data_IF_316864656510
#
_entry.id   IF_316864656510
#
_cell.length_a   1.000
_cell.length_b   1.000
_cell.length_c   1.000
_cell.angle_alpha   90.00
_cell.angle_beta   90.00
_cell.angle_gamma   90.00
#
_symmetry.space_group_name_H-M   'P 1'
#
loop_
_entity.id
_entity.type
_entity.pdbx_description
1 polymer ?
#
# COMPACT_ATOMS: atom_id res chain seq x y z
N UNK A 1 26.08 -2.10 0.23
CA UNK A 1 25.25 -2.88 1.55
C UNK A 1 23.68 -1.77 1.34
N UNK A 2 22.32 -2.81 0.80
CA UNK A 2 21.56 -1.48 0.21
C UNK A 2 21.00 -1.25 1.88
N UNK A 3 20.36 -0.20 1.80
CA UNK A 3 19.74 0.94 3.14
C UNK A 3 18.77 0.22 3.66
N UNK A 4 18.15 -1.49 3.56
CA UNK A 4 16.96 -1.99 3.85
C UNK A 4 18.00 -4.04 4.38
N UNK A 5 19.03 -3.79 4.26
CA UNK A 5 19.80 -4.83 4.90
C UNK A 5 19.06 -5.16 5.55
N UNK A 6 18.74 -6.87 5.64
CA UNK A 6 18.30 -7.18 7.40
C UNK A 6 17.46 -7.11 7.61
N UNK A 7 16.43 -5.90 6.87
CA UNK A 7 14.71 -5.66 7.28
C UNK A 7 14.03 -6.52 6.22
N UNK A 8 12.83 -7.06 7.10
CA UNK A 8 11.78 -8.08 6.69
C UNK A 8 10.37 -6.84 5.72
N UNK A 9 10.29 -6.70 4.62
CA UNK A 9 9.09 -6.21 4.23
C UNK A 9 7.51 -6.77 3.89
N UNK A 10 6.58 -6.09 4.32
CA UNK A 10 5.64 -6.65 3.37
C UNK A 10 4.33 -6.34 2.43
N UNK A 11 3.84 -6.52 1.17
CA UNK A 11 3.15 -5.78 0.08
C UNK A 11 1.85 -6.25 -0.07
N UNK A 12 1.14 -6.27 0.49
CA UNK A 12 -0.62 -6.00 0.23
C UNK A 12 -0.26 -5.99 -1.56
N UNK A 13 -1.32 -6.14 -2.29
CA UNK A 13 -1.12 -6.30 -3.69
C UNK A 13 0.15 -6.34 -4.84
N UNK A 14 1.33 -6.59 -4.00
CA UNK A 14 2.57 -6.99 -4.47
C UNK A 14 2.84 -7.61 -5.70
N UNK A 15 2.12 -8.27 -6.56
CA UNK A 15 2.24 -9.17 -7.45
C UNK A 15 1.75 -8.59 -8.65
N UNK A 16 1.61 -7.29 -9.01
CA UNK A 16 1.93 -6.57 -10.21
C UNK A 16 1.65 -4.74 -9.83
N UNK A 17 2.12 -4.45 -11.09
CA UNK A 17 1.80 -2.76 -10.78
C UNK A 17 2.89 -2.22 -9.82
N UNK A 18 2.48 -0.67 -9.21
CA UNK A 18 2.94 -0.64 -8.11
C UNK A 18 3.16 -1.25 -7.06
N UNK A 19 2.55 -2.27 -6.84
CA UNK A 19 2.72 -2.91 -5.47
C UNK A 19 4.17 -3.90 -5.88
N UNK A 20 4.41 -4.20 -6.82
CA UNK A 20 5.51 -5.33 -7.70
C UNK A 20 6.48 -4.85 -7.66
N UNK A 21 5.95 -3.49 -8.08
CA UNK A 21 7.78 -2.53 -8.02
C UNK A 21 8.18 -2.06 -6.82
N UNK A 22 7.06 -1.83 -5.89
CA UNK A 22 7.41 -1.37 -4.77
C UNK A 22 8.46 -2.72 -3.92
N UNK A 23 7.94 -4.13 -3.86
CA UNK A 23 8.31 -5.03 -3.27
C UNK A 23 10.16 -5.28 -4.28
N UNK A 24 10.12 -5.15 -5.19
CA UNK A 24 11.11 -4.80 -6.16
C UNK A 24 12.12 -4.32 -5.60
N UNK A 25 11.83 -2.64 -5.47
CA UNK A 25 12.84 -1.64 -4.88
C UNK A 25 13.26 -2.33 -3.43
N UNK A 26 11.89 -2.41 -2.60
CA UNK A 26 12.38 -2.87 -1.75
C UNK A 26 13.34 -3.98 -1.31
N UNK A 27 13.22 -4.77 -2.33
CA UNK A 27 14.45 -6.25 -2.25
C UNK A 27 15.69 -5.62 -3.18
N UNK A 28 15.72 -4.36 -3.72
CA UNK A 28 17.22 -4.33 -4.52
C UNK A 28 17.64 -3.34 -3.31
N UNK A 29 17.34 -2.85 -2.29
CA UNK A 29 17.44 -2.05 -1.40
C UNK A 29 18.44 -2.89 -0.45
N UNK A 30 17.80 -4.37 -0.36
CA UNK A 30 18.05 -5.56 0.46
C UNK A 30 16.75 -6.41 1.74
N UNK A 31 15.87 -5.65 1.41
CA UNK A 31 15.27 -6.23 2.31
C UNK A 31 14.71 -7.73 1.56
N UNK A 32 14.32 -8.73 2.69
CA UNK A 32 13.55 -9.65 2.23
C UNK A 32 11.69 -9.35 2.30
N UNK A 33 11.47 -9.76 1.04
CA UNK A 33 10.09 -9.48 0.64
C UNK A 33 8.79 -10.50 0.56
N UNK A 34 7.86 -9.93 1.45
CA UNK A 34 6.16 -11.05 1.36
C UNK A 34 5.36 -10.22 0.40
N UNK A 35 4.96 -10.64 -0.56
CA UNK A 35 3.50 -10.06 -1.60
C UNK A 35 2.60 -11.17 -1.22
N UNK A 36 1.79 -10.28 -0.90
CA UNK A 36 0.20 -10.70 -0.74
C UNK A 36 -0.36 -10.51 -2.03
N UNK A 37 -0.93 -11.48 -2.35
CA UNK A 37 -2.15 -11.43 -3.61
C UNK A 37 -3.40 -12.57 -3.49
N UNK A 38 -4.15 -12.44 -4.31
CA UNK A 38 -5.83 -13.54 -4.21
C UNK A 38 -5.02 -15.06 -5.18
N UNK A 39 -4.29 -14.50 -6.37
CA UNK A 39 -4.81 -14.89 -7.72
C UNK A 39 -2.74 -16.08 -7.41
N UNK A 40 -2.69 -17.34 -7.17
CA UNK A 40 -1.81 -17.83 -6.69
C UNK A 40 -1.05 -17.82 -8.02
N UNK A 41 -1.08 -18.07 -9.47
CA UNK A 41 -0.24 -17.70 -10.68
C UNK A 41 0.38 -16.40 -10.64
N UNK A 42 -0.05 -15.20 -10.54
CA UNK A 42 -0.13 -14.18 -9.89
C UNK A 42 1.64 -14.10 -9.31
N UNK A 43 1.03 -14.75 -8.02
CA UNK A 43 1.76 -14.60 -6.88
C UNK A 43 3.36 -15.41 -7.33
N UNK A 44 3.22 -16.65 -7.57
CA UNK A 44 4.01 -16.95 -8.04
C UNK A 44 5.20 -16.51 -9.41
N UNK A 45 4.20 -15.96 -10.22
CA UNK A 45 5.16 -15.33 -11.63
C UNK A 45 5.84 -14.24 -10.33
N UNK A 46 5.31 -13.41 -10.00
CA UNK A 46 5.76 -12.58 -9.02
C UNK A 46 7.18 -12.88 -8.27
N UNK A 47 7.32 -13.72 -7.32
CA UNK A 47 8.22 -14.31 -6.35
C UNK A 47 9.11 -14.64 -7.57
N UNK A 48 8.73 -15.32 -8.46
CA UNK A 48 9.96 -15.93 -9.45
C UNK A 48 10.57 -14.72 -10.10
N UNK A 49 9.94 -14.02 -10.65
CA UNK A 49 10.55 -12.35 -11.26
C UNK A 49 11.43 -11.74 -10.51
N UNK A 50 10.90 -11.04 -8.92
CA UNK A 50 11.95 -10.87 -7.95
C UNK A 50 12.92 -11.79 -7.54
N UNK A 51 13.34 -13.58 -7.58
CA UNK A 51 14.12 -14.49 -7.29
C UNK A 51 14.86 -14.03 -8.56
N UNK A 52 14.84 -13.90 -9.70
CA UNK A 52 15.48 -13.96 -11.13
C UNK A 52 16.65 -12.68 -10.98
N UNK A 53 16.65 -11.42 -9.66
CA UNK A 53 17.25 -10.23 -9.53
C UNK A 53 17.66 -10.16 -8.48
N UNK A 54 17.76 -11.64 -7.80
CA UNK A 54 18.72 -11.63 -6.56
C UNK A 54 17.74 -11.47 -5.36
N UNK A 55 16.57 -10.68 -5.01
CA UNK A 55 15.96 -10.58 -3.81
C UNK A 55 15.26 -12.22 -3.37
N UNK A 56 15.42 -11.91 -2.05
CA UNK A 56 14.57 -12.66 -1.62
C UNK A 56 13.65 -12.51 -0.74
N UNK A 57 12.70 -13.34 -1.41
CA UNK A 57 11.06 -13.06 -1.97
C UNK A 57 9.83 -14.47 -1.86
N UNK A 58 9.01 -13.99 -0.57
CA UNK A 58 7.93 -15.04 -0.75
C UNK A 58 6.40 -14.56 -1.37
N UNK A 59 5.41 -15.17 -1.31
CA UNK A 59 4.10 -15.22 -1.50
C UNK A 59 3.05 -15.47 -0.42
N UNK A 60 2.15 -14.82 -0.11
CA UNK A 60 1.34 -15.35 0.57
C UNK A 60 0.04 -15.27 0.02
N UNK A 61 -1.30 -15.78 0.07
CA UNK A 61 -2.29 -16.28 -1.58
C UNK A 61 -3.28 -16.13 -0.37
N UNK A 62 -3.92 -14.76 -0.51
CA UNK A 62 -4.92 -14.63 0.32
C UNK A 62 -5.68 -12.88 -0.11
N UNK A 63 -6.89 -13.20 0.19
CA UNK A 63 -7.64 -11.74 -0.79
C UNK A 63 -8.04 -10.69 0.68
N UNK A 64 -7.26 -9.48 0.57
CA UNK A 64 -6.73 -8.54 1.53
C UNK A 64 -8.36 -8.13 2.04
N UNK A 65 -9.41 -8.63 1.57
CA UNK A 65 -10.81 -8.72 2.21
C UNK A 65 -11.34 -9.49 3.05
N UNK A 66 -10.61 -10.52 3.01
CA UNK A 66 -10.84 -11.91 4.26
C UNK A 66 -9.87 -11.63 5.06
N UNK A 67 -10.32 -11.05 6.49
CA UNK A 67 -10.00 -10.79 7.47
C UNK A 67 -9.22 -11.90 8.09
N UNK A 68 -10.08 -13.36 8.36
CA UNK A 68 -9.19 -14.42 8.76
C UNK A 68 -8.32 -15.07 7.98
N UNK A 69 -8.33 -15.24 6.67
CA UNK A 69 -7.30 -15.10 5.78
C UNK A 69 -6.17 -14.45 5.93
N UNK A 70 -5.93 -13.39 6.44
CA UNK A 70 -5.65 -11.86 6.43
C UNK A 70 -4.55 -12.54 7.91
N UNK A 71 -4.81 -13.13 8.99
CA UNK A 71 -4.89 -13.17 10.44
C UNK A 71 -4.11 -14.79 10.26
N UNK A 72 -4.57 -14.90 9.44
CA UNK A 72 -3.66 -16.73 9.11
C UNK A 72 -2.25 -16.57 8.52
N UNK A 73 -2.44 -15.74 7.91
CA UNK A 73 -1.16 -14.99 6.73
C UNK A 73 -0.35 -14.16 7.53
N UNK A 74 -0.37 -13.50 8.49
CA UNK A 74 0.10 -12.82 9.63
C UNK A 74 0.67 -13.71 10.74
N UNK A 75 0.00 -14.71 10.69
CA UNK A 75 0.66 -15.69 11.57
C UNK A 75 1.82 -16.63 11.39
N UNK A 76 1.94 -16.51 9.74
CA UNK A 76 3.27 -17.21 9.11
C UNK A 76 4.71 -16.45 8.95
N UNK A 77 3.83 -15.03 8.58
CA UNK A 77 5.10 -14.13 7.94
C UNK A 77 5.66 -12.91 9.51
N UNK A 78 6.68 -13.51 9.45
CA UNK A 78 7.50 -13.10 11.11
C UNK A 78 7.04 -11.32 11.12
N UNK A 79 7.07 -10.89 12.23
CA UNK A 79 6.61 -9.38 12.38
C UNK A 79 7.66 -9.08 11.47
N UNK A 80 6.91 -7.72 10.16
CA UNK A 80 7.43 -7.24 9.84
C UNK A 80 8.34 -6.03 9.83
N UNK A 81 9.48 -5.08 9.48
CA UNK A 81 9.51 -4.25 9.77
C UNK A 81 9.02 -2.64 8.92
N UNK A 82 8.88 -3.33 7.46
CA UNK A 82 7.97 -2.40 6.59
C UNK A 82 6.62 -3.01 6.18
N UNK A 83 6.00 -2.33 6.61
CA UNK A 83 3.87 -2.70 5.38
C UNK A 83 4.38 -2.36 4.50
N UNK A 84 4.11 -2.22 3.01
CA UNK A 84 2.93 -1.69 1.87
C UNK A 84 1.68 -2.18 1.65
N UNK A 85 0.63 -1.31 2.31
CA UNK A 85 -0.87 -1.40 1.81
C UNK A 85 -1.13 -0.69 0.39
N UNK A 86 -0.85 -1.52 -0.38
CA UNK A 86 -0.91 -1.72 -1.77
C UNK A 86 -2.11 -2.29 -2.63
N UNK A 87 -2.98 -3.18 -2.37
CA UNK A 87 -3.79 -3.81 -2.87
C UNK A 87 -4.98 -2.64 -2.93
N UNK A 88 -5.59 -2.53 -4.09
CA UNK A 88 -6.96 -2.21 -4.51
C UNK A 88 -7.52 -2.15 -5.91
N UNK A 89 -8.36 -1.71 -5.95
CA UNK A 89 -9.08 -1.76 -7.29
C UNK A 89 -10.24 -0.57 -8.04
N UNK A 90 -10.28 -0.44 -8.92
CA UNK A 90 -10.76 0.86 -9.27
C UNK A 90 -12.31 0.29 -9.65
N UNK A 91 -13.02 1.69 -8.94
CA UNK A 91 -14.78 1.36 -9.47
C UNK A 91 -14.78 1.42 -10.75
N UNK A 92 -15.76 0.44 -11.24
CA UNK A 92 -16.39 0.38 -12.54
C UNK A 92 -16.32 2.19 -13.00
N UNK A 93 -16.09 1.88 -14.38
CA UNK A 93 -16.23 3.07 -15.55
C UNK A 93 -17.39 4.71 -14.52
N UNK A 94 -16.41 5.72 -14.53
CA UNK A 94 -17.08 6.85 -14.22
C UNK A 94 -18.11 7.18 -13.67
N UNK A 95 -18.85 6.13 -12.84
CA UNK A 95 -20.18 5.90 -12.24
C UNK A 95 -20.16 7.26 -11.45
N UNK A 96 -21.60 7.39 -11.50
CA UNK A 96 -22.15 8.99 -10.46
C UNK A 96 -22.59 7.99 -9.61
N UNK A 97 -22.65 8.93 -8.34
CA UNK A 97 -23.32 8.69 -7.00
C UNK A 97 -24.94 7.58 -7.08
N UNK A 98 -25.48 8.23 -7.99
CA UNK A 98 -27.34 7.68 -8.30
C UNK A 98 -27.30 6.83 -9.10
N UNK A 99 -26.17 6.37 -9.44
CA UNK A 99 -26.13 4.74 -10.79
C UNK A 99 -24.81 4.12 -9.88
N UNK A 100 -24.16 3.94 -8.78
CA UNK A 100 -22.99 2.84 -8.39
C UNK A 100 -24.29 1.80 -7.40
N UNK A 101 -23.85 0.71 -8.03
CA UNK A 101 -24.49 -0.48 -7.24
C UNK A 101 -24.22 -0.85 -5.88
N UNK A 102 -25.29 -1.25 -4.82
CA UNK A 102 -24.70 -1.46 -3.81
C UNK A 102 -23.56 -2.47 -3.66
N UNK A 103 -23.78 -3.42 -4.62
CA UNK A 103 -22.89 -4.84 -4.82
C UNK A 103 -21.15 -3.83 -5.81
N UNK A 104 -21.33 -2.81 -6.11
CA UNK A 104 -19.98 -2.38 -6.59
C UNK A 104 -19.07 -2.01 -5.81
N UNK A 105 -20.50 -0.97 -5.13
CA UNK A 105 -19.81 0.05 -3.44
C UNK A 105 -19.08 -0.82 -2.78
N UNK A 106 -19.69 -2.19 -2.17
CA UNK A 106 -18.84 -3.46 -0.85
C UNK A 106 -17.85 -3.29 -1.65
N UNK A 107 -17.67 -3.74 -3.07
CA UNK A 107 -15.75 -4.92 -3.63
C UNK A 107 -14.92 -3.65 -3.61
N UNK A 108 -15.42 -2.45 -3.94
CA UNK A 108 -14.60 -1.22 -3.27
C UNK A 108 -13.77 -0.99 -2.70
N UNK A 109 -15.11 -0.77 -1.43
CA UNK A 109 -14.50 -0.78 -0.18
C UNK A 109 -13.88 -1.53 0.61
N UNK A 110 -14.38 -2.53 0.38
CA UNK A 110 -13.98 -4.01 1.15
C UNK A 110 -12.67 -3.97 0.91
N UNK A 111 -11.88 -4.06 -0.71
CA UNK A 111 -10.30 -4.11 -0.87
C UNK A 111 -9.58 -2.75 -0.52
N UNK A 112 -10.34 -1.66 -0.70
CA UNK A 112 -9.87 -0.41 -1.23
C UNK A 112 -9.59 0.27 0.41
N UNK A 113 -10.31 -0.11 1.64
CA UNK A 113 -10.49 0.30 2.66
C UNK A 113 -10.47 -0.65 3.75
N UNK A 114 -11.31 -1.84 4.25
CA UNK A 114 -11.36 -2.83 4.77
C UNK A 114 -10.44 -3.56 4.70
N UNK A 115 -9.63 -4.06 3.60
CA UNK A 115 -8.16 -4.77 3.15
C UNK A 115 -6.98 -3.89 3.58
N UNK A 116 -6.93 -2.28 3.23
CA UNK A 116 -6.11 -1.85 4.10
C UNK A 116 -6.18 -1.64 5.72
N UNK A 117 -7.07 -1.84 6.37
CA UNK A 117 -7.18 -2.18 7.88
C UNK A 117 -7.20 -3.34 8.41
N UNK A 118 -7.27 -4.53 7.81
CA UNK A 118 -6.65 -5.58 7.86
C UNK A 118 -5.40 -5.28 7.92
N UNK A 119 -4.99 -5.39 6.96
CA UNK A 119 -3.58 -5.11 6.60
C UNK A 119 -2.81 -4.33 8.09
N UNK A 120 -3.12 -3.29 7.92
CA UNK A 120 -2.39 -2.80 9.11
C UNK A 120 -2.55 -3.50 10.74
N UNK A 121 -3.97 -3.58 11.16
CA UNK A 121 -4.12 -4.78 12.61
C UNK A 121 -3.82 -6.23 12.38
N UNK A 122 -2.67 -6.69 11.10
CA UNK A 122 -2.66 -7.95 11.45
C UNK A 122 -1.14 -7.64 11.25
N UNK A 123 -0.57 -6.89 10.72
CA UNK A 123 0.85 -6.62 10.35
C UNK A 123 2.07 -5.40 11.37
N UNK A 124 1.14 -4.71 12.12
CA UNK A 124 1.91 -3.38 12.77
C UNK A 124 1.76 -3.84 14.31
N UNK A 125 1.13 -4.28 14.75
CA UNK A 125 1.13 -4.75 16.08
C UNK A 125 2.74 -4.83 16.79
N UNK A 126 3.75 -5.69 16.08
CA UNK A 126 4.95 -5.86 16.45
C UNK A 126 6.04 -4.82 16.52
N UNK A 127 5.67 -3.79 15.06
CA UNK A 127 6.38 -2.59 15.10
C UNK A 127 5.67 -1.75 15.89
N UNK A 128 4.67 -1.54 16.81
CA UNK A 128 4.69 -0.79 17.85
C UNK A 128 5.48 -1.15 19.25
N UNK A 129 5.35 -2.25 19.42
CA UNK A 129 5.69 -2.69 20.58
C UNK A 129 7.46 -2.96 20.50
N UNK A 130 8.08 -3.06 19.88
CA UNK A 130 9.38 -2.57 19.22
C UNK A 130 9.66 -1.14 19.09
N UNK A 131 8.86 -0.69 19.06
CA UNK A 131 8.87 1.03 18.50
C UNK A 131 9.74 0.81 17.30
N UNK A 132 9.69 0.21 16.40
CA UNK A 132 10.35 0.66 14.68
C UNK A 132 9.77 0.13 14.20
N UNK A 133 9.63 0.99 13.00
CA UNK A 133 8.84 0.37 11.78
C UNK A 133 7.92 0.91 10.93
N UNK A 134 7.98 0.95 9.63
CA UNK A 134 7.51 1.68 8.49
C UNK A 134 6.15 1.26 7.91
N UNK A 135 5.09 2.05 7.84
CA UNK A 135 4.03 2.07 7.40
C UNK A 135 4.02 2.55 6.06
N UNK A 136 3.95 2.29 5.28
CA UNK A 136 3.22 2.89 3.91
C UNK A 136 1.96 2.66 3.25
N UNK A 137 1.22 3.36 2.86
CA UNK A 137 -0.46 3.27 2.68
C UNK A 137 -0.38 3.73 1.00
N UNK A 138 -0.65 2.87 0.19
CA UNK A 138 -1.13 3.50 -0.99
C UNK A 138 -2.34 4.24 -1.32
N UNK A 139 -2.12 5.64 -1.55
CA UNK A 139 -3.77 6.34 -1.85
C UNK A 139 -3.77 7.11 -3.31
N UNK A 140 -4.53 7.74 -3.22
CA UNK A 140 -4.52 8.28 -4.63
C UNK A 140 -4.90 9.88 -4.09
N UNK A 141 -4.53 10.71 -5.17
CA UNK A 141 -4.74 12.01 -5.03
C UNK A 141 -6.54 12.24 -5.16
N UNK A 142 -7.36 11.78 -5.60
CA UNK A 142 -8.35 11.44 -5.88
C UNK A 142 -9.52 10.87 -4.77
N UNK A 143 -8.76 10.96 -3.58
CA UNK A 143 -8.80 11.12 -2.23
C UNK A 143 -8.50 12.00 -1.10
N UNK A 144 -8.25 13.38 -2.12
CA UNK A 144 -7.88 14.43 -1.41
C UNK A 144 -9.29 15.22 -0.89
N UNK A 145 -9.18 15.88 -0.40
CA UNK A 145 -10.10 16.92 0.27
C UNK A 145 -10.25 18.48 -0.86
N UNK A 146 -9.06 18.93 -1.24
CA UNK A 146 -8.44 19.43 -2.32
C UNK A 146 -7.96 19.32 -3.52
N UNK A 147 -7.84 20.29 -4.27
CA UNK A 147 -7.05 20.11 -5.52
C UNK A 147 -8.35 18.94 -6.36
N UNK A 148 -7.63 17.84 -7.31
CA UNK A 148 -7.83 17.28 -8.05
C UNK A 148 -8.83 15.65 -7.23
N UNK A 149 -8.86 16.18 -6.28
CA UNK A 149 -10.00 15.19 -5.35
C UNK A 149 -11.72 16.06 -5.52
N UNK A 150 -11.55 16.51 -5.89
CA UNK A 150 -13.28 17.82 -6.22
C UNK A 150 -13.66 17.32 -7.24
N UNK A 151 -13.41 16.44 -8.11
CA UNK A 151 -14.26 15.88 -9.32
C UNK A 151 -15.35 15.03 -9.05
N UNK A 152 -16.27 14.90 -10.25
CA UNK A 152 -17.26 13.88 -9.73
C UNK A 152 -16.73 12.76 -10.43
N UNK A 153 -17.55 11.52 -9.97
CA UNK A 153 -17.17 10.08 -10.74
C UNK A 153 -16.47 9.45 -9.88
N UNK A 154 -15.99 8.02 -10.21
CA UNK A 154 -15.78 6.75 -9.11
C UNK A 154 -16.07 6.81 -8.05
N UNK A 155 -16.85 7.56 -7.14
CA UNK A 155 -17.22 7.29 -5.99
C UNK A 155 -17.29 6.66 -5.44
N UNK A 156 -17.07 5.49 -5.18
CA UNK A 156 -16.22 4.18 -4.46
C UNK A 156 -15.31 4.32 -3.96
N UNK A 157 -14.25 4.77 -5.46
CA UNK A 157 -13.03 4.79 -5.28
C UNK A 157 -12.59 5.71 -4.82
N UNK A 158 -12.95 7.44 -4.66
CA UNK A 158 -12.50 8.61 -4.15
C UNK A 158 -12.88 8.18 -2.81
N UNK A 159 -14.31 7.77 -2.55
CA UNK A 159 -14.33 7.72 -0.82
C UNK A 159 -13.85 6.66 -0.30
N UNK A 160 -13.36 5.65 -0.77
CA UNK A 160 -12.56 4.44 -0.26
C UNK A 160 -10.53 5.18 0.39
N UNK A 161 -10.14 5.68 -1.19
CA UNK A 161 -9.40 6.83 -0.63
C UNK A 161 -9.24 8.06 0.04
N UNK A 162 -10.05 8.32 0.06
CA UNK A 162 -10.31 9.54 1.53
C UNK A 162 -10.56 8.77 3.05
N UNK A 163 -11.36 7.56 3.27
CA UNK A 163 -11.47 6.84 3.92
C UNK A 163 -9.96 6.35 4.52
N UNK A 164 -8.87 5.91 3.20
CA UNK A 164 -7.98 5.54 3.94
C UNK A 164 -6.85 6.98 4.06
N UNK A 165 -7.07 8.31 3.64
CA UNK A 165 -6.56 9.35 4.53
C UNK A 165 -6.55 9.27 5.51
N UNK A 166 -8.15 9.35 6.10
CA UNK A 166 -8.27 9.65 7.41
C UNK A 166 -8.00 8.09 8.44
N UNK A 167 -7.93 6.83 7.99
CA UNK A 167 -7.25 5.88 8.74
C UNK A 167 -6.17 5.80 9.03
N UNK A 168 -5.18 6.50 8.07
CA UNK A 168 -3.78 6.83 8.15
C UNK A 168 -3.20 7.30 8.87
N UNK A 169 -4.19 8.76 9.17
CA UNK A 169 -3.88 10.17 10.04
C UNK A 169 -4.63 9.61 11.64
N UNK A 170 -5.36 9.01 11.46
CA UNK A 170 -5.80 8.26 12.87
C UNK A 170 -4.42 7.62 13.74
N UNK A 171 -4.39 6.17 12.19
CA UNK A 171 -3.03 5.15 12.86
C UNK A 171 -2.01 5.87 13.34
N UNK A 172 -1.70 7.31 12.90
CA UNK A 172 -0.28 7.70 12.77
C UNK A 172 -0.33 8.38 14.49
N UNK A 173 -1.58 9.25 14.50
CA UNK A 173 -1.41 9.82 16.21
C UNK A 173 -1.61 8.76 17.21
N UNK A 174 -1.88 7.34 16.74
CA UNK A 174 -1.94 6.84 17.77
C UNK A 174 -0.67 5.95 18.11
N UNK A 175 0.02 6.30 16.70
CA UNK A 175 1.51 5.79 17.10
C UNK A 175 1.96 6.92 17.79
N UNK A 176 1.80 7.90 17.72
CA UNK A 176 2.59 9.20 18.49
C UNK A 176 3.56 9.45 17.31
N UNK A 177 2.99 9.68 15.95
CA UNK A 177 3.08 10.75 14.78
C UNK A 177 4.91 10.64 14.98
N UNK A 178 5.39 9.51 14.74
CA UNK A 178 7.01 8.75 14.64
C UNK A 178 7.73 9.41 16.10
N UNK A 179 7.28 9.75 16.71
CA UNK A 179 8.23 9.89 18.40
C UNK A 179 8.17 8.85 19.02
N UNK A 180 7.54 7.56 18.51
CA UNK A 180 7.44 6.00 18.90
C UNK A 180 7.91 5.11 18.57
N UNK A 181 8.94 5.76 17.19
CA UNK A 181 9.64 4.73 15.89
C UNK A 181 8.78 4.53 15.22
N UNK A 182 7.64 4.44 14.95
CA UNK A 182 6.68 3.87 13.74
C UNK A 182 6.50 5.17 13.34
N UNK A 183 6.96 5.48 11.80
CA UNK A 183 6.09 5.99 10.83
C UNK A 183 4.98 5.57 9.98
N UNK A 184 3.93 6.16 9.78
CA UNK A 184 2.62 5.67 9.18
C UNK A 184 2.37 6.88 8.43
N UNK A 185 2.45 6.64 7.03
CA UNK A 185 2.29 7.85 5.90
C UNK A 185 1.68 7.04 4.43
N UNK A 186 0.46 8.18 4.13
CA UNK A 186 0.08 7.87 2.23
C UNK A 186 0.60 8.52 2.00
N UNK A 187 0.53 7.61 0.57
CA UNK A 187 1.23 8.08 -0.78
C UNK A 187 0.75 8.20 -1.75
N UNK A 188 0.47 9.16 -2.75
CA UNK A 188 -0.21 9.36 -4.40
C UNK A 188 0.78 8.65 -5.33
N UNK A 189 0.73 7.85 -6.15
CA UNK A 189 1.33 7.01 -6.97
C UNK A 189 1.71 8.17 -8.14
N UNK A 190 0.57 9.24 -8.28
CA UNK A 190 0.37 9.81 -9.69
C UNK A 190 -0.67 8.72 -10.44
N UNK A 191 -0.99 9.15 -12.05
CA UNK A 191 -1.63 8.30 -12.84
C UNK A 191 -0.83 7.06 -13.45
N UNK A 192 -0.24 6.17 -13.00
CA UNK A 192 0.95 5.13 -13.90
C UNK A 192 0.37 3.99 -14.80
N UNK A 193 1.02 3.65 -15.77
CA UNK A 193 0.80 2.99 -16.68
C UNK A 193 0.74 1.22 -15.95
N UNK A 194 -0.53 0.94 -15.75
CA UNK A 194 -0.72 -0.52 -15.22
C UNK A 194 -2.16 -0.79 -15.59
N UNK A 195 -2.67 -2.12 -15.03
CA UNK A 195 -3.97 -2.64 -15.37
C UNK A 195 -4.88 -1.77 -14.82
N UNK A 196 -4.66 -1.06 -13.82
CA UNK A 196 -6.05 -0.24 -13.43
C UNK A 196 -5.64 1.03 -13.83
N UNK A 197 -4.74 1.86 -13.88
CA UNK A 197 -4.10 2.89 -15.10
C UNK A 197 -4.43 3.14 -16.39
N UNK A 198 -4.05 2.34 -17.51
CA UNK A 198 -4.28 1.86 -18.11
C UNK A 198 -2.94 2.32 -19.00
N UNK A 199 -2.63 1.86 -20.19
CA UNK A 199 -1.80 2.45 -21.18
C UNK A 199 -1.11 3.44 -21.55
N UNK A 200 -2.17 4.19 -21.14
CA UNK A 200 -1.49 5.65 -21.68
C UNK A 200 -1.53 6.73 -20.64
N UNK A 201 -0.95 6.16 -19.40
CA UNK A 201 -0.71 7.05 -17.80
C UNK A 201 0.34 7.24 -18.29
N UNK A 202 0.48 8.56 -17.81
CA UNK A 202 1.97 9.30 -18.22
C UNK A 202 3.28 8.50 -17.18
N UNK A 203 3.10 7.54 -15.91
CA UNK A 203 3.78 7.35 -15.12
C UNK A 203 4.14 5.92 -15.25
N UNK A 204 5.16 5.44 -15.37
CA UNK A 204 5.78 3.90 -15.24
C UNK A 204 5.27 3.85 -13.87
N UNK A 205 4.94 2.09 -13.44
CA UNK A 205 4.99 1.84 -12.25
C UNK A 205 5.82 1.81 -11.08
N UNK A 206 7.25 1.87 -11.77
CA UNK A 206 8.70 2.40 -11.32
C UNK A 206 8.39 3.41 -10.68
N UNK A 207 8.07 4.39 -11.25
CA UNK A 207 7.97 6.13 -10.91
C UNK A 207 7.09 6.04 -9.91
N UNK A 208 5.84 4.84 -10.05
CA UNK A 208 4.75 5.41 -8.94
C UNK A 208 5.65 4.70 -7.70
N UNK A 209 6.21 3.60 -7.68
CA UNK A 209 6.65 3.30 -6.81
C UNK A 209 8.13 3.96 -5.75
N UNK A 210 8.46 4.79 -6.71
CA UNK A 210 9.32 5.40 -5.86
C UNK A 210 9.22 6.37 -4.32
N UNK A 211 8.19 6.79 -4.41
CA UNK A 211 8.12 7.57 -3.05
C UNK A 211 7.78 6.35 -1.70
N UNK A 212 7.11 5.19 -2.46
CA UNK A 212 7.26 3.80 -1.33
C UNK A 212 8.75 3.16 -1.19
N UNK A 213 9.57 3.02 -1.91
CA UNK A 213 10.97 2.81 -1.33
C UNK A 213 11.79 4.31 -0.55
N UNK A 214 11.34 5.21 -1.15
CA UNK A 214 12.03 6.41 -0.31
C UNK A 214 11.46 6.55 0.77
N UNK A 215 9.80 6.55 1.26
CA UNK A 215 9.64 6.50 2.54
C UNK A 215 10.35 5.17 3.64
N UNK A 216 10.29 4.23 3.11
CA UNK A 216 10.51 2.84 3.54
C UNK A 216 12.22 3.06 4.30
N UNK A 217 12.68 4.10 3.61
CA UNK A 217 14.26 3.93 3.63
C UNK A 217 14.67 5.43 4.56
N UNK A 218 13.53 5.82 4.92
CA UNK A 218 13.81 7.63 5.87
C UNK A 218 14.03 6.66 7.42
N UNK A 219 14.55 7.63 7.99
CA UNK A 219 14.90 7.46 9.22
C UNK A 219 13.93 7.74 9.83
N UNK A 220 13.67 6.61 11.31
CA UNK A 220 11.79 7.07 11.85
C UNK A 220 11.38 8.25 12.18
N UNK A 221 12.40 9.48 12.63
CA UNK A 221 12.29 10.14 12.98
C UNK A 221 11.58 11.75 12.73
N UNK A 222 10.90 11.36 11.49
CA UNK A 222 10.37 12.67 10.90
C UNK A 222 9.99 12.97 9.28
N UNK A 223 8.68 13.73 9.06
CA UNK A 223 7.14 14.08 9.91
C UNK A 223 6.55 12.37 9.37
N UNK A 224 5.32 12.97 9.91
CA UNK A 224 4.89 11.25 9.55
C UNK A 224 3.58 11.60 9.56
N UNK A 225 2.10 10.80 9.27
CA UNK A 225 1.03 10.80 9.46
C UNK A 225 0.90 11.90 7.95
N UNK A 226 1.23 11.97 6.91
CA UNK A 226 1.55 12.52 5.68
C UNK A 226 1.18 11.72 4.31
N UNK A 227 0.64 12.90 3.69
CA UNK A 227 -0.01 11.94 1.88
C UNK A 227 1.99 12.93 1.53
N UNK A 228 2.06 12.27 0.69
CA UNK A 228 3.52 12.16 -0.19
C UNK A 228 3.01 11.94 -1.27
N UNK A 229 3.42 12.76 -2.06
CA UNK A 229 3.58 12.88 -3.85
C UNK A 229 4.56 12.74 -4.22
N UNK A 230 5.70 12.47 -5.05
CA UNK A 230 7.17 12.79 -5.37
C UNK A 230 7.65 12.60 -4.09
N UNK A 231 7.92 12.59 -3.25
CA UNK A 231 9.07 12.70 -1.79
C UNK A 231 8.49 14.31 -1.20
N UNK A 232 7.09 14.89 -1.79
CA UNK A 232 6.98 15.62 -1.19
C UNK A 232 5.83 15.97 -0.50
N UNK A 233 5.36 16.62 0.80
CA UNK A 233 3.65 16.41 1.09
C UNK A 233 3.50 16.87 0.10
N UNK A 234 1.86 16.32 0.48
CA UNK A 234 0.84 17.39 -0.57
C UNK A 234 -0.30 17.46 0.53
N UNK A 235 -1.09 18.42 0.51
CA UNK A 235 -2.20 18.16 0.86
C UNK A 235 -3.32 17.40 1.00
N UNK A 236 -4.15 16.86 1.94
CA UNK A 236 -4.78 16.08 2.18
C UNK A 236 -6.37 15.95 1.50
#
# INVERSE_FOLDING_TARGET
VGALTGRTAVITGGTRGIGFEAARGLGLEGATVSVIGRDPHRSESAVRALRAEGIDAHAEIVDVADAAGMDAAAARIPSPDIVVASAGVMAERMTKTLRTSPAEWRRVLEANLDGVFHTLRCFTPGMVERRDGRVIVVSACLGRSSGPGLEGGLVPYRVSKAGVNALVRSFAAETGTGSRGVSVDAMCPGHCRTDMGGPDAPRSAAEGADTIVWLASREPATPTGLLWEDRAPVPW
#
